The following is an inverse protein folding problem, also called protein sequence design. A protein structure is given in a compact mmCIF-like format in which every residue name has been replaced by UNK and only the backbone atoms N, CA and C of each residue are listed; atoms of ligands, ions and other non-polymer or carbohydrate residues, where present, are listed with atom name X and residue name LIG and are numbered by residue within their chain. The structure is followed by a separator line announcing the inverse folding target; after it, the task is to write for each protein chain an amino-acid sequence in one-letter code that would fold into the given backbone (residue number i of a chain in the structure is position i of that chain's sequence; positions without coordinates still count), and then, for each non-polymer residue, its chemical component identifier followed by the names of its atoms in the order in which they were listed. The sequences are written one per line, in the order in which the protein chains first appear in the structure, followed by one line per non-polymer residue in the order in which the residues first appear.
data_IF_783263514277
#
_entry.id   IF_783263514277
#
_cell.length_a   1.000
_cell.length_b   1.000
_cell.length_c   1.000
_cell.angle_alpha   90.00
_cell.angle_beta   90.00
_cell.angle_gamma   90.00
#
_symmetry.space_group_name_H-M   'P 1'
#
loop_
_entity.id
_entity.type
_entity.pdbx_description
1 polymer ?
#
# COMPACT_ATOMS: atom_id res chain seq x y z
N UNK A 1 -18.81 15.94 16.76
CA UNK A 1 -18.84 15.58 15.44
C UNK A 1 -18.30 14.11 14.93
N UNK A 2 -19.28 13.78 13.78
CA UNK A 2 -18.64 12.07 13.15
C UNK A 2 -17.30 11.87 13.06
N UNK A 3 -16.28 11.49 13.23
CA UNK A 3 -15.09 10.85 12.68
C UNK A 3 -15.43 9.83 11.80
N UNK A 4 -14.97 9.89 10.30
CA UNK A 4 -14.80 9.06 9.27
C UNK A 4 -13.50 7.68 9.92
N UNK A 5 -13.96 6.70 9.59
CA UNK A 5 -13.56 5.39 9.91
C UNK A 5 -13.32 4.72 8.67
N UNK A 6 -14.18 4.73 7.62
CA UNK A 6 -14.17 3.92 6.53
C UNK A 6 -14.37 5.11 5.37
N UNK A 7 -13.60 5.15 4.38
CA UNK A 7 -13.76 6.10 2.80
C UNK A 7 -13.40 4.55 2.04
N UNK A 8 -13.75 4.48 0.80
CA UNK A 8 -13.82 3.82 -0.53
C UNK A 8 -14.21 5.53 -1.41
N UNK A 9 -13.20 4.98 -2.33
CA UNK A 9 -13.33 6.16 -3.63
C UNK A 9 -12.76 5.51 -4.44
N UNK A 10 -13.84 5.65 -5.92
CA UNK A 10 -13.48 4.96 -7.18
C UNK A 10 -13.01 6.24 -8.07
N UNK A 11 -11.77 6.23 -8.45
CA UNK A 11 -11.70 7.34 -9.85
C UNK A 11 -12.02 6.55 -10.86
N UNK A 12 -13.00 7.03 -11.47
CA UNK A 12 -13.18 6.31 -12.84
C UNK A 12 -12.72 7.51 -14.11
N UNK A 13 -12.21 8.29 -13.99
CA UNK A 13 -11.59 8.79 -14.92
C UNK A 13 -10.42 8.19 -15.25
N UNK A 14 -9.78 8.30 -16.74
CA UNK A 14 -8.36 7.76 -16.99
C UNK A 14 -7.49 9.05 -16.90
N UNK A 15 -7.87 10.47 -16.69
CA UNK A 15 -7.02 11.18 -16.67
C UNK A 15 -7.37 12.38 -15.32
N UNK A 16 -7.42 12.44 -14.50
CA UNK A 16 -8.04 12.95 -12.98
C UNK A 16 -7.34 14.30 -12.97
N UNK A 17 -8.16 15.32 -12.76
CA UNK A 17 -7.54 16.36 -12.89
C UNK A 17 -6.44 16.81 -11.78
N UNK A 18 -5.55 17.44 -11.48
CA UNK A 18 -4.72 17.60 -10.91
C UNK A 18 -5.06 18.00 -9.39
N UNK A 19 -5.95 19.33 -9.63
CA UNK A 19 -6.78 19.98 -8.44
C UNK A 19 -7.34 18.83 -7.60
N UNK A 20 -8.29 18.01 -8.70
CA UNK A 20 -8.81 17.10 -8.27
C UNK A 20 -8.04 15.71 -6.85
N UNK A 21 -7.07 15.55 -7.33
CA UNK A 21 -6.52 14.52 -6.58
C UNK A 21 -5.54 15.11 -5.42
N UNK A 22 -5.24 17.02 -5.45
CA UNK A 22 -4.17 17.72 -4.76
C UNK A 22 -5.33 17.66 -3.54
N UNK A 23 -7.02 17.86 -3.56
CA UNK A 23 -7.86 17.92 -2.72
C UNK A 23 -8.38 16.66 -2.24
N UNK A 24 -8.10 15.51 -3.18
CA UNK A 24 -8.10 14.12 -2.47
C UNK A 24 -7.14 13.58 -1.56
N UNK A 25 -5.81 14.22 -1.62
CA UNK A 25 -4.39 13.93 -1.01
C UNK A 25 -4.54 14.77 0.33
N UNK A 26 -5.06 16.12 -0.04
CA UNK A 26 -5.11 16.84 1.27
C UNK A 26 -6.61 16.03 1.84
N UNK A 27 -7.30 15.92 1.41
CA UNK A 27 -8.41 15.58 2.72
C UNK A 27 -8.06 14.21 2.94
N UNK A 28 -7.70 13.30 3.06
CA UNK A 28 -7.45 11.86 2.88
C UNK A 28 -6.16 11.70 4.39
N UNK A 29 -5.08 12.77 4.15
CA UNK A 29 -4.34 13.32 5.14
C UNK A 29 -4.52 13.67 6.25
N UNK A 30 -5.51 14.44 6.03
CA UNK A 30 -6.42 14.88 7.23
C UNK A 30 -7.12 14.12 8.29
N UNK A 31 -7.54 12.72 7.71
CA UNK A 31 -8.25 11.80 8.46
C UNK A 31 -7.42 10.70 9.44
N UNK A 32 -6.91 11.49 10.84
CA UNK A 32 -6.29 10.88 11.53
C UNK A 32 -6.94 9.56 12.53
N UNK A 33 -8.20 9.60 12.00
CA UNK A 33 -9.35 8.37 12.50
C UNK A 33 -9.51 7.17 11.47
N UNK A 34 -9.09 7.48 10.76
CA UNK A 34 -9.44 6.34 9.21
C UNK A 34 -9.01 4.79 9.65
N UNK A 35 -9.45 3.86 9.30
CA UNK A 35 -9.23 2.73 9.73
C UNK A 35 -9.38 1.70 8.51
N UNK A 36 -10.43 2.31 7.81
CA UNK A 36 -10.06 1.25 6.79
C UNK A 36 -10.40 2.19 4.97
N UNK A 37 -9.11 2.14 4.33
CA UNK A 37 -9.46 3.27 2.91
C UNK A 37 -9.28 1.99 1.91
N UNK A 38 -10.30 2.51 0.84
CA UNK A 38 -10.51 1.40 -0.03
C UNK A 38 -10.36 2.30 -1.76
N UNK A 39 -9.17 2.31 -2.48
CA UNK A 39 -8.77 3.18 -3.57
C UNK A 39 -8.94 2.24 -4.69
N UNK A 40 -9.58 2.79 -5.49
CA UNK A 40 -10.11 2.09 -6.95
C UNK A 40 -9.24 3.16 -8.01
N UNK A 41 -8.97 2.30 -9.06
CA UNK A 41 -9.07 3.35 -10.27
C UNK A 41 -8.90 2.21 -11.71
N UNK A 42 -9.37 2.64 -12.15
CA UNK A 42 -10.18 1.47 -13.46
C UNK A 42 -9.15 1.91 -14.58
N UNK A 43 -8.64 3.02 -14.98
CA UNK A 43 -7.78 2.88 -15.95
C UNK A 43 -6.60 4.00 -15.87
N UNK A 44 -6.86 5.07 -14.49
CA UNK A 44 -6.16 5.72 -14.23
C UNK A 44 -4.94 5.44 -13.52
N UNK A 45 -3.71 6.38 -13.08
CA UNK A 45 -2.71 5.56 -12.13
C UNK A 45 -3.52 5.94 -10.63
N UNK A 46 -3.35 5.05 -9.45
CA UNK A 46 -2.89 5.43 -8.24
C UNK A 46 -1.93 5.75 -7.58
N UNK A 47 -0.58 6.36 -8.23
CA UNK A 47 0.46 6.88 -8.07
C UNK A 47 0.45 8.38 -6.87
N UNK A 48 -0.60 9.02 -7.05
CA UNK A 48 -1.25 9.86 -5.84
C UNK A 48 -1.31 9.57 -4.52
N UNK A 49 -1.30 7.60 -4.59
CA UNK A 49 -1.79 7.68 -3.09
C UNK A 49 0.21 7.55 -2.31
N UNK A 50 1.23 7.70 -3.07
CA UNK A 50 2.61 8.13 -2.32
C UNK A 50 2.59 9.14 -1.54
N UNK A 51 1.42 10.49 -1.78
CA UNK A 51 1.70 11.82 -1.36
C UNK A 51 0.99 12.39 0.16
N UNK A 52 0.10 10.54 0.25
CA UNK A 52 -0.72 10.90 1.29
C UNK A 52 -0.25 10.85 2.60
N UNK A 53 -0.56 11.34 3.52
CA UNK A 53 0.28 11.25 5.28
C UNK A 53 -1.02 10.17 5.90
N UNK A 54 -0.11 9.04 6.24
CA UNK A 54 -0.44 7.68 6.54
C UNK A 54 -1.61 7.77 7.75
N UNK A 55 -2.97 7.60 7.58
CA UNK A 55 -3.78 7.38 8.65
C UNK A 55 -3.46 6.45 9.31
N UNK A 56 -2.61 7.29 10.79
CA UNK A 56 -1.81 6.19 11.99
C UNK A 56 -2.95 4.98 12.40
N UNK A 57 -4.67 5.23 12.64
CA UNK A 57 -4.93 4.17 12.75
C UNK A 57 -5.74 3.23 11.96
N UNK A 58 -4.98 3.01 10.33
CA UNK A 58 -5.40 2.33 9.45
C UNK A 58 -4.97 0.55 10.03
N UNK A 59 -6.50 0.08 9.37
CA UNK A 59 -6.17 -1.16 9.82
C UNK A 59 -6.51 -2.31 8.24
N UNK A 60 -7.37 -1.77 7.91
CA UNK A 60 -7.66 -2.01 6.46
C UNK A 60 -6.92 -1.22 5.35
N UNK A 61 -6.12 -1.76 4.00
CA UNK A 61 -6.19 -0.89 2.85
C UNK A 61 -6.09 -1.73 1.78
N UNK A 62 -6.72 -0.94 0.72
CA UNK A 62 -6.99 -1.85 -0.27
C UNK A 62 -7.09 -0.87 -1.67
N UNK A 63 -5.80 -1.32 -2.49
CA UNK A 63 -5.63 -0.18 -3.47
C UNK A 63 -6.23 -1.23 -5.08
N UNK A 64 -6.59 -0.93 -5.83
CA UNK A 64 -7.25 -1.28 -6.88
C UNK A 64 -6.82 -0.88 -8.10
N UNK A 65 -5.69 -0.91 -8.93
CA UNK A 65 -5.26 -0.08 -10.42
C UNK A 65 -4.31 0.30 -10.82
N UNK A 66 -3.62 0.70 -11.03
CA UNK A 66 -2.04 0.70 -11.78
C UNK A 66 -1.64 1.75 -11.17
N UNK A 67 -0.30 1.35 -10.32
CA UNK A 67 0.58 1.67 -9.17
C UNK A 67 2.15 1.35 -10.00
N UNK A 68 3.08 2.50 -10.04
CA UNK A 68 4.46 1.87 -10.14
C UNK A 68 5.49 1.58 -9.11
N UNK A 69 5.16 2.17 -7.95
CA UNK A 69 5.54 1.42 -6.33
C UNK A 69 4.51 1.52 -5.32
N UNK A 70 5.16 0.55 -4.56
CA UNK A 70 4.30 0.78 -2.81
C UNK A 70 4.67 2.19 -2.21
N UNK A 71 3.22 3.04 -1.72
CA UNK A 71 3.93 4.29 -0.90
C UNK A 71 4.80 3.49 0.28
N UNK A 72 6.28 4.21 0.58
CA UNK A 72 6.97 4.01 1.40
C UNK A 72 6.02 3.72 2.82
N UNK A 73 5.44 5.12 3.32
CA UNK A 73 4.59 4.95 4.53
C UNK A 73 3.78 3.87 5.07
N UNK A 74 3.19 2.88 3.92
CA UNK A 74 2.71 1.42 4.17
C UNK A 74 3.68 0.90 5.28
N UNK A 75 5.28 0.76 5.41
CA UNK A 75 5.99 0.55 5.93
C UNK A 75 5.56 0.88 7.52
N UNK A 76 4.93 2.28 7.49
CA UNK A 76 4.97 2.57 9.16
C UNK A 76 3.25 2.05 9.91
N UNK A 77 2.74 1.46 8.92
CA UNK A 77 0.99 1.24 9.21
C UNK A 77 0.79 -0.19 10.17
N UNK A 78 1.63 0.27 11.78
CA UNK A 78 1.70 -0.73 13.10
C UNK A 78 -0.10 -1.36 13.26
N UNK A 79 -0.86 -0.76 13.37
CA UNK A 79 -2.19 -1.16 12.89
C UNK A 79 -2.66 -2.19 12.01
N UNK A 80 -2.02 -1.98 10.91
CA UNK A 80 -2.69 -2.46 9.22
C UNK A 80 -2.75 -4.08 9.84
N UNK A 81 -4.23 -4.88 9.44
CA UNK A 81 -4.24 -6.22 9.97
C UNK A 81 -4.69 -7.10 8.30
N UNK A 82 -5.21 -6.35 7.04
CA UNK A 82 -5.62 -7.06 5.94
C UNK A 82 -4.92 -6.08 4.95
N UNK A 83 -4.32 -6.40 3.72
CA UNK A 83 -3.85 -5.41 2.87
C UNK A 83 -4.37 -6.02 1.48
N UNK A 84 -5.25 -5.30 0.74
CA UNK A 84 -5.78 -6.36 -0.58
C UNK A 84 -4.93 -5.27 -1.28
N UNK A 85 -4.70 -5.71 -2.72
CA UNK A 85 -4.26 -4.72 -3.78
C UNK A 85 -4.79 -5.95 -5.17
N UNK A 86 -5.00 -5.18 -6.23
CA UNK A 86 -5.17 -5.49 -7.48
C UNK A 86 -4.69 -4.77 -8.59
N UNK A 87 -4.67 -4.96 -9.69
CA UNK A 87 -4.29 -4.52 -11.12
C UNK A 87 -3.31 -3.58 -11.19
N UNK A 88 -2.69 -3.79 -9.76
CA UNK A 88 -1.23 -3.06 -9.78
C UNK A 88 -0.30 -3.22 -11.02
N UNK A 89 0.10 -4.54 -10.95
CA UNK A 89 1.08 -5.39 -11.56
C UNK A 89 2.68 -5.18 -10.59
N UNK A 90 2.49 -5.51 -9.04
CA UNK A 90 3.74 -4.82 -8.31
C UNK A 90 4.68 -6.39 -8.64
N UNK A 91 5.77 -6.10 -8.32
CA UNK A 91 6.86 -6.91 -8.02
C UNK A 91 6.99 -7.31 -6.66
N UNK A 92 7.57 -8.27 -6.67
CA UNK A 92 7.71 -9.34 -5.22
C UNK A 92 8.52 -8.44 -4.06
N UNK A 93 9.96 -7.97 -4.50
CA UNK A 93 10.51 -7.34 -3.65
C UNK A 93 9.66 -6.09 -3.16
N UNK A 94 9.08 -5.27 -3.83
CA UNK A 94 8.03 -4.52 -3.72
C UNK A 94 7.70 -4.47 -2.75
N UNK A 95 6.60 -5.45 -2.58
CA UNK A 95 5.31 -5.97 -2.07
C UNK A 95 5.82 -6.31 -0.54
N UNK A 96 6.45 -7.88 -1.28
CA UNK A 96 6.33 -8.80 0.43
C UNK A 96 7.53 -8.49 1.36
N UNK A 97 8.78 -7.47 0.63
CA UNK A 97 9.89 -6.59 1.40
C UNK A 97 9.28 -5.84 2.47
N UNK A 98 8.10 -5.22 2.30
CA UNK A 98 7.21 -3.95 3.56
C UNK A 98 6.28 -4.61 4.00
N UNK A 99 5.58 -5.78 3.87
CA UNK A 99 4.76 -6.09 3.96
C UNK A 99 4.77 -6.79 5.14
N UNK A 100 5.79 -8.12 4.80
CA UNK A 100 6.30 -9.07 6.14
C UNK A 100 6.82 -8.42 7.09
N UNK A 101 7.16 -6.94 7.50
CA UNK A 101 7.71 -6.56 8.36
C UNK A 101 6.88 -5.74 8.98
N UNK A 102 5.13 -5.95 8.74
CA UNK A 102 3.97 -5.38 9.60
C UNK A 102 3.56 -5.92 10.63
N UNK A 103 4.00 -5.50 11.89
CA UNK A 103 3.67 -6.48 12.95
C UNK A 103 2.46 -6.75 13.42
N UNK A 104 1.22 -6.50 12.44
CA UNK A 104 0.23 -6.90 12.85
C UNK A 104 -1.11 -7.53 11.85
N UNK A 105 -0.09 -7.29 10.86
CA UNK A 105 -0.49 -7.78 9.06
C UNK A 105 -0.77 -9.27 9.15
N UNK A 106 -2.28 -9.49 9.29
CA UNK A 106 -2.86 -11.11 9.50
C UNK A 106 -3.24 -11.60 7.98
N UNK A 107 -3.66 -10.73 7.15
CA UNK A 107 -4.07 -11.28 5.67
C UNK A 107 -3.75 -10.41 4.49
N UNK A 108 -2.89 -10.65 3.78
CA UNK A 108 -2.34 -10.26 2.05
C UNK A 108 -3.42 -10.82 1.20
N UNK A 109 -4.29 -10.29 0.38
CA UNK A 109 -5.26 -10.87 -0.67
C UNK A 109 -4.56 -9.87 -2.32
N UNK A 110 -4.16 -10.77 -3.04
CA UNK A 110 -3.68 -10.58 -4.15
C UNK A 110 -5.30 -11.05 -5.54
N UNK A 111 -5.17 -9.69 -5.99
CA UNK A 111 -6.58 -9.88 -6.94
C UNK A 111 -5.58 -9.97 -8.17
N UNK A 112 -6.31 -10.18 -9.18
CA UNK A 112 -6.24 -9.93 -10.57
C UNK A 112 -4.77 -8.98 -11.11
N UNK A 113 -3.79 -9.38 -11.39
CA UNK A 113 -2.55 -8.61 -12.01
C UNK A 113 -2.39 -8.01 -10.74
N UNK A 114 -2.54 -8.33 -9.36
CA UNK A 114 -1.87 -7.88 -8.42
C UNK A 114 -0.26 -7.86 -8.40
N UNK A 115 0.03 -9.03 -8.65
CA UNK A 115 1.74 -9.73 -8.58
C UNK A 115 2.27 -9.61 -10.14
N UNK A 116 3.17 -9.49 -10.12
CA UNK A 116 3.73 -9.54 -11.94
C UNK A 116 5.01 -10.73 -11.58
N UNK A 117 5.61 -10.96 -10.57
CA UNK A 117 7.13 -11.65 -10.55
C UNK A 117 6.09 -13.71 -10.95
N UNK A 118 6.99 -14.31 -11.26
CA UNK A 118 6.79 -15.79 -11.93
C UNK A 118 6.74 -16.54 -10.35
N UNK A 119 7.36 -15.93 -9.31
CA UNK A 119 7.49 -16.93 -7.93
C UNK A 119 6.86 -15.48 -6.97
N UNK A 120 5.77 -15.89 -6.09
CA UNK A 120 5.62 -15.18 -5.30
C UNK A 120 6.48 -15.59 -3.94
N UNK A 121 7.67 -14.81 -3.57
CA UNK A 121 8.64 -15.09 -2.68
C UNK A 121 8.56 -14.18 -1.68
N UNK A 122 7.84 -14.41 -0.64
CA UNK A 122 7.96 -13.44 0.96
C UNK A 122 9.10 -13.87 2.01
N UNK A 123 10.39 -12.97 1.31
CA UNK A 123 11.35 -13.27 2.00
C UNK A 123 11.13 -12.45 3.45
N UNK A 124 11.52 -12.64 4.63
CA UNK A 124 11.64 -11.98 5.65
C UNK A 124 13.40 -11.05 5.41
N UNK A 125 13.38 -9.84 5.04
CA UNK A 125 14.92 -9.65 4.64
C UNK A 125 15.92 -10.14 5.79
N UNK A 126 16.47 -10.94 5.21
CA UNK A 126 17.53 -11.74 6.36
C UNK A 126 18.76 -11.29 5.01
N UNK A 127 19.25 -10.45 5.19
CA UNK A 127 20.53 -9.76 5.40
C UNK A 127 20.97 -8.72 5.75
N UNK A 128 22.04 -8.47 6.64
CA UNK A 128 23.60 -9.37 6.41
C UNK A 128 24.19 -9.02 7.59
N UNK A 129 24.53 -9.99 8.31
CA UNK A 129 25.92 -10.77 9.12
C UNK A 129 26.67 -11.91 8.24
N UNK A 130 27.50 -10.61 7.36
CA UNK A 130 28.73 -11.52 6.24
C UNK A 130 29.32 -11.80 7.24
N UNK A 131 29.48 -12.93 8.21
CA UNK A 131 30.37 -13.79 9.05
C UNK A 131 31.74 -13.96 8.12
N UNK A 132 32.95 -12.86 8.55
CA UNK A 132 33.98 -12.87 7.62
C UNK A 132 34.60 -14.36 8.71
N UNK A 133 34.61 -15.64 7.92
CA UNK A 133 35.68 -16.78 8.50
C UNK A 133 37.09 -16.44 7.85
N UNK A 134 37.82 -16.59 8.91
CA UNK A 134 39.22 -16.34 9.03
C UNK A 134 39.40 -17.72 8.91
N UNK A 135 40.31 -18.21 7.49
CA UNK A 135 40.75 -19.09 7.25
C UNK A 135 42.48 -19.34 7.71
N UNK A 136 42.69 -20.22 8.38
CA UNK A 136 44.00 -20.93 8.74
C UNK A 136 44.41 -20.49 7.95
#
# INVERSE_FOLDING_TARGET
MKALRKVDIGVLTDEPKEEFLCALVSSLSKTSALRSLHLVSQSGSLDFVCDISPPPLLQHLSLSGSIRQLPDWISSLVHLTKFQVGWTKLVGDQLFGVLCKLPNLKSIQLGRTGYKDRELVARPDTSRKRGFYPGW
#
